data_IF_487288505272
#
_entry.id   IF_487288505272
#
_cell.length_a   1.000
_cell.length_b   1.000
_cell.length_c   1.000
_cell.angle_alpha   90.00
_cell.angle_beta   90.00
_cell.angle_gamma   90.00
#
_symmetry.space_group_name_H-M   'P 1'
#
loop_
_entity.id
_entity.type
_entity.pdbx_description
1 polymer ?
#
# COMPACT_ATOMS: atom_id res chain seq x y z
N UNK A 1 -2.68 -21.07 -3.32
CA UNK A 1 -1.01 -21.22 -3.12
C UNK A 1 -0.50 -19.58 -3.09
N UNK A 2 -1.24 -18.77 -3.68
CA UNK A 2 -0.46 -17.54 -3.58
C UNK A 2 0.19 -16.87 -2.05
N UNK A 3 -1.06 -16.99 -0.97
CA UNK A 3 -0.89 -16.83 0.55
C UNK A 3 0.63 -17.05 1.03
N UNK A 4 0.90 -18.25 0.84
CA UNK A 4 1.88 -18.86 1.22
C UNK A 4 3.09 -18.82 0.78
N UNK A 5 3.58 -18.33 -0.76
CA UNK A 5 4.87 -17.37 -1.01
C UNK A 5 4.56 -15.95 -1.05
N UNK A 6 3.68 -15.42 -0.51
CA UNK A 6 3.66 -14.22 -0.09
C UNK A 6 3.98 -14.19 1.31
N UNK A 7 3.68 -15.24 1.89
CA UNK A 7 4.09 -15.32 3.74
C UNK A 7 5.51 -15.81 3.64
N UNK A 8 6.10 -16.66 2.51
CA UNK A 8 7.72 -16.82 2.95
C UNK A 8 8.50 -15.57 2.17
N UNK A 9 8.15 -14.88 1.34
CA UNK A 9 8.97 -14.44 0.80
C UNK A 9 8.79 -13.16 2.29
N UNK A 10 7.70 -12.71 3.15
CA UNK A 10 7.91 -12.05 3.86
C UNK A 10 9.05 -12.39 4.61
N UNK A 11 8.29 -13.52 5.35
CA UNK A 11 8.94 -14.38 6.36
C UNK A 11 11.09 -14.40 6.21
N UNK A 12 10.93 -14.52 5.01
CA UNK A 12 12.57 -14.53 4.15
C UNK A 12 13.37 -13.42 4.26
N UNK A 13 13.08 -12.32 4.16
CA UNK A 13 13.02 -10.99 4.08
C UNK A 13 13.58 -10.55 5.74
N UNK A 14 12.96 -11.34 6.56
CA UNK A 14 12.96 -10.92 8.15
C UNK A 14 13.67 -12.00 8.77
N UNK A 15 15.33 -12.29 7.87
CA UNK A 15 15.99 -13.29 8.47
C UNK A 15 16.87 -12.23 9.47
N UNK A 16 16.39 -12.05 11.12
CA UNK A 16 16.95 -12.40 12.11
C UNK A 16 16.21 -11.84 13.18
N UNK A 17 16.14 -13.10 14.12
CA UNK A 17 15.35 -13.17 15.38
C UNK A 17 13.79 -13.61 15.36
N UNK A 18 13.55 -14.89 15.29
CA UNK A 18 12.04 -15.75 15.26
C UNK A 18 11.21 -15.62 16.37
N UNK A 19 11.83 -15.00 17.82
CA UNK A 19 10.74 -14.41 18.57
C UNK A 19 9.79 -13.43 18.85
N UNK A 20 10.77 -12.13 17.85
CA UNK A 20 9.51 -10.93 17.55
C UNK A 20 8.84 -10.98 16.65
N UNK A 21 9.17 -12.06 15.45
CA UNK A 21 8.61 -11.86 14.18
C UNK A 21 7.35 -12.38 14.20
N UNK A 22 7.55 -13.65 15.34
CA UNK A 22 5.74 -14.48 15.52
C UNK A 22 4.41 -14.17 15.74
N UNK A 23 5.08 -12.58 16.65
CA UNK A 23 3.92 -11.69 17.49
C UNK A 23 3.79 -10.99 16.41
N UNK A 24 4.08 -10.63 14.81
CA UNK A 24 4.09 -9.69 13.83
C UNK A 24 3.14 -10.05 12.57
N UNK A 25 3.73 -11.45 12.69
CA UNK A 25 2.76 -12.14 11.45
C UNK A 25 0.92 -11.75 11.52
N UNK A 26 0.46 -12.64 12.53
CA UNK A 26 -1.16 -12.43 12.88
C UNK A 26 -1.23 -11.15 12.31
N UNK A 27 -0.66 -10.08 12.57
CA UNK A 27 -1.43 -8.45 11.61
C UNK A 27 -1.10 -8.89 10.07
N UNK A 28 -0.26 -9.16 9.11
CA UNK A 28 0.00 -9.25 8.19
C UNK A 28 -1.03 -10.26 7.68
N UNK A 29 -1.45 -11.34 8.45
CA UNK A 29 -2.46 -12.87 7.35
C UNK A 29 -3.86 -11.89 8.06
N UNK A 30 -3.89 -11.27 9.07
CA UNK A 30 -5.47 -10.69 9.26
C UNK A 30 -5.60 -9.75 7.89
N UNK A 31 -4.86 -8.92 7.31
CA UNK A 31 -5.25 -7.86 6.43
C UNK A 31 -5.29 -8.70 4.92
N UNK A 32 -5.03 -9.93 4.91
CA UNK A 32 -4.79 -10.51 3.64
C UNK A 32 -5.88 -10.46 2.78
N UNK A 33 -7.25 -10.71 3.50
CA UNK A 33 -8.23 -10.66 2.42
C UNK A 33 -9.31 -9.65 2.61
N UNK A 34 -8.64 -8.90 2.62
CA UNK A 34 -8.85 -6.86 2.22
C UNK A 34 -8.64 -5.99 1.20
N UNK A 35 -7.73 -6.80 0.22
CA UNK A 35 -7.39 -6.81 -1.48
C UNK A 35 -6.58 -7.95 -1.82
N UNK A 36 -6.74 -7.86 -2.96
CA UNK A 36 -6.42 -8.68 -4.17
C UNK A 36 -4.69 -8.57 -3.80
N UNK A 37 -4.04 -9.74 -4.35
CA UNK A 37 -2.87 -9.86 -4.70
C UNK A 37 -1.97 -9.53 -5.49
N UNK A 38 -1.32 -8.76 -5.57
CA UNK A 38 -0.69 -8.34 -7.06
C UNK A 38 0.85 -7.87 -6.62
N UNK A 39 1.81 -8.54 -7.17
CA UNK A 39 3.27 -8.18 -7.05
C UNK A 39 3.37 -6.89 -8.18
N UNK A 40 4.08 -6.29 -8.07
CA UNK A 40 4.18 -4.71 -8.79
C UNK A 40 5.82 -3.76 -8.13
N UNK A 41 6.51 -3.57 -9.04
CA UNK A 41 7.57 -3.35 -9.45
C UNK A 41 7.84 -2.10 -8.43
N UNK A 42 6.80 -0.98 -9.06
CA UNK A 42 6.80 0.06 -7.72
C UNK A 42 5.61 0.37 -7.59
N UNK A 43 5.12 -0.57 -6.19
CA UNK A 43 4.27 -0.49 -5.43
C UNK A 43 4.48 0.02 -3.88
N UNK A 44 3.65 1.23 -3.53
CA UNK A 44 4.09 2.12 -2.42
C UNK A 44 2.47 2.48 -1.81
N UNK A 45 2.42 1.74 -0.66
CA UNK A 45 1.16 2.14 0.27
C UNK A 45 0.74 3.81 0.34
N UNK A 46 1.64 4.92 0.20
CA UNK A 46 1.43 6.10 0.06
C UNK A 46 0.69 6.88 -1.82
N UNK A 47 1.71 5.76 -2.57
CA UNK A 47 1.12 6.19 -3.80
C UNK A 47 -0.46 5.24 -4.23
N UNK A 48 -0.50 4.33 -3.39
CA UNK A 48 -1.97 3.57 -3.41
C UNK A 48 -3.34 4.26 -2.74
N UNK A 49 -3.01 4.62 -1.40
CA UNK A 49 -3.80 5.55 -1.15
C UNK A 49 -4.00 7.16 -1.28
N UNK A 50 -3.09 8.11 -2.12
CA UNK A 50 -2.96 8.80 -2.83
C UNK A 50 -4.21 8.61 -4.36
N UNK A 51 -4.13 7.93 -4.52
CA UNK A 51 -4.71 7.28 -5.72
C UNK A 51 -6.50 6.96 -5.80
N UNK A 52 -6.47 6.30 -4.48
CA UNK A 52 -7.60 5.48 -4.11
C UNK A 52 -8.80 6.25 -2.65
N UNK A 53 -7.82 7.14 -2.45
CA UNK A 53 -8.58 8.18 -1.41
C UNK A 53 -9.68 9.22 -1.79
N UNK A 54 -9.39 9.39 -2.80
CA UNK A 54 -9.95 10.61 -3.49
C UNK A 54 -9.44 11.97 -3.64
N UNK A 55 -10.16 12.90 -3.90
CA UNK A 55 -9.31 14.45 -4.06
C UNK A 55 -9.89 15.06 -2.63
N UNK A 56 -9.01 15.98 -2.24
CA UNK A 56 -9.03 17.08 -1.38
C UNK A 56 -8.76 16.69 -0.23
N UNK A 57 -8.66 17.77 1.32
CA UNK A 57 -8.28 17.88 2.46
C UNK A 57 -8.93 16.51 2.93
N UNK A 58 -9.64 15.99 3.07
CA UNK A 58 -10.42 14.21 3.57
C UNK A 58 -9.44 13.20 3.45
N UNK A 59 -8.80 12.98 2.53
CA UNK A 59 -7.68 12.25 1.77
C UNK A 59 -6.74 12.74 2.61
N UNK A 60 -6.10 13.59 2.47
CA UNK A 60 -4.91 14.12 3.32
C UNK A 60 -5.02 13.83 4.93
N UNK A 61 -6.35 13.95 5.21
CA UNK A 61 -6.61 13.63 7.11
C UNK A 61 -6.75 12.27 7.58
N UNK A 62 -7.35 11.17 6.30
CA UNK A 62 -7.41 9.97 6.61
C UNK A 62 -5.99 9.19 6.30
N UNK A 63 -5.09 9.81 5.64
CA UNK A 63 -3.63 9.28 5.25
C UNK A 63 -2.56 9.89 6.73
N UNK A 64 -2.79 11.38 7.58
CA UNK A 64 -2.49 11.76 8.30
C UNK A 64 -2.86 10.52 10.12
N UNK A 65 -3.95 10.57 9.79
CA UNK A 65 -4.40 9.51 11.07
C UNK A 65 -3.62 8.15 10.87
N UNK A 66 -3.35 7.78 9.43
CA UNK A 66 -2.86 6.45 9.61
C UNK A 66 -1.46 6.31 9.71
N UNK A 67 -0.72 7.39 9.42
CA UNK A 67 0.76 8.00 10.00
C UNK A 67 0.72 7.92 11.48
N UNK A 68 -0.38 8.77 12.44
CA UNK A 68 -0.44 8.82 13.60
C UNK A 68 -0.90 7.33 14.60
N UNK A 69 -0.90 6.13 13.78
CA UNK A 69 -1.36 5.06 14.87
C UNK A 69 0.17 4.87 15.72
N UNK A 70 -0.49 4.90 16.92
CA UNK A 70 0.11 4.66 18.19
C UNK A 70 0.22 3.09 18.63
N UNK A 71 -0.43 2.14 17.97
CA UNK A 71 -0.78 0.65 18.29
C UNK A 71 -0.36 -0.33 17.24
N UNK A 72 -0.85 -1.33 17.30
CA UNK A 72 -0.67 -2.24 15.97
C UNK A 72 -2.08 -2.63 15.62
N UNK A 73 -3.08 -2.47 16.87
CA UNK A 73 -4.56 -3.03 16.71
C UNK A 73 -5.07 -1.78 16.25
N UNK A 74 -4.91 -0.65 16.49
CA UNK A 74 -5.10 0.70 16.06
C UNK A 74 -4.73 0.92 13.94
N UNK A 75 -3.27 0.42 13.92
CA UNK A 75 -2.69 0.46 12.42
C UNK A 75 -3.63 -0.67 12.06
N UNK A 76 -3.89 -1.97 12.56
CA UNK A 76 -5.02 -3.02 11.46
C UNK A 76 -5.98 -1.99 11.51
N UNK A 77 -6.68 -1.88 12.62
CA UNK A 77 -8.47 -0.87 12.13
C UNK A 77 -8.40 -0.48 10.97
N UNK A 78 -7.05 1.06 10.88
CA UNK A 78 -7.52 1.34 10.01
C UNK A 78 -6.91 0.78 8.62
N UNK A 79 -6.36 0.27 8.51
CA UNK A 79 -5.50 -0.82 7.65
C UNK A 79 -6.32 -1.26 6.71
N UNK A 80 -7.38 -2.08 7.77
CA UNK A 80 -8.39 -2.70 7.36
C UNK A 80 -9.62 -1.59 6.85
N UNK A 81 -9.92 -0.57 7.16
CA UNK A 81 -10.55 0.62 6.47
C UNK A 81 -10.53 0.71 5.56
N UNK A 82 -8.84 1.44 4.97
CA UNK A 82 -8.37 1.92 3.90
C UNK A 82 -8.34 0.98 2.62
N UNK A 83 -7.85 -0.64 2.98
CA UNK A 83 -7.79 -1.45 2.14
C UNK A 83 -9.28 -1.91 1.13
N UNK A 84 -9.97 -2.04 2.32
CA UNK A 84 -11.66 -2.19 2.02
C UNK A 84 -11.78 -1.01 0.71
N UNK A 85 -11.69 0.17 0.86
CA UNK A 85 -11.73 1.29 -0.06
C UNK A 85 -11.27 1.36 -1.01
N UNK A 86 -9.41 1.10 -1.07
CA UNK A 86 -8.61 0.95 -2.67
C UNK A 86 -9.71 -0.31 -3.17
N UNK A 87 -9.94 -1.43 -2.48
CA UNK A 87 -10.34 -2.81 -3.11
C UNK A 87 -11.71 -2.25 -3.43
N UNK A 88 -12.43 -1.76 -2.94
CA UNK A 88 -14.21 -1.47 -4.14
C UNK A 88 -13.20 -0.17 -5.44
N UNK A 89 -12.27 0.01 -5.21
CA UNK A 89 -12.32 1.01 -6.16
C UNK A 89 -11.01 -0.02 -7.58
N UNK A 90 -10.78 -1.18 -7.37
CA UNK A 90 -10.56 -2.12 -8.26
C UNK A 90 -8.49 -2.32 -7.56
N UNK A 91 -8.25 -1.59 -6.65
CA UNK A 91 -6.98 -1.51 -6.45
C UNK A 91 -5.97 -2.98 -5.65
N UNK A 92 -4.58 -3.09 -6.39
CA UNK A 92 -4.01 -4.48 -5.87
C UNK A 92 -3.21 -3.88 -5.34
N UNK A 93 -3.15 -4.80 -4.20
CA UNK A 93 -1.64 -4.71 -3.32
C UNK A 93 -0.99 -5.63 -3.35
N UNK A 94 0.92 -4.88 -3.40
CA UNK A 94 1.63 -5.90 -2.88
C UNK A 94 1.95 -6.18 -1.53
N UNK A 95 1.14 -7.68 -1.45
CA UNK A 95 1.54 -7.87 -0.01
C UNK A 95 3.03 -8.31 0.62
N UNK A 96 3.50 -8.57 -0.62
CA UNK A 96 5.58 -8.44 -0.28
C UNK A 96 6.20 -7.16 0.83
N UNK A 97 5.53 -6.08 -0.38
CA UNK A 97 5.97 -5.19 0.56
C UNK A 97 4.99 -4.18 1.58
N UNK A 98 4.00 -4.03 1.26
CA UNK A 98 2.94 -4.02 2.55
C UNK A 98 3.24 -5.05 3.92
N UNK A 99 3.38 -6.50 3.86
CA UNK A 99 4.00 -7.14 4.94
C UNK A 99 4.95 -6.75 6.23
N UNK A 100 6.10 -6.26 4.88
CA UNK A 100 7.23 -5.55 5.40
C UNK A 100 7.04 -4.16 6.23
N UNK A 101 6.02 -3.61 5.63
CA UNK A 101 5.93 -2.16 6.12
C UNK A 101 5.01 -2.20 7.61
N UNK A 102 4.67 -2.75 7.35
CA UNK A 102 3.46 -3.30 8.79
C UNK A 102 4.19 -3.97 9.67
N UNK A 103 4.94 -4.87 9.34
CA UNK A 103 5.88 -5.50 10.15
C UNK A 103 7.26 -3.86 10.91
N UNK A 104 7.84 -3.48 9.95
CA UNK A 104 8.72 -2.44 10.56
C UNK A 104 7.94 -0.94 11.22
N UNK A 105 6.57 -0.95 10.68
CA UNK A 105 5.86 0.50 11.50
C UNK A 105 6.20 1.08 12.30
N UNK A 106 6.46 0.31 13.33
CA UNK A 106 6.62 0.37 14.94
C UNK A 106 7.95 0.37 15.47
N UNK A 107 8.68 -0.58 14.85
CA UNK A 107 10.15 -0.73 14.52
C UNK A 107 11.34 -0.14 13.78
N UNK A 108 10.77 0.88 12.99
CA UNK A 108 11.43 1.71 11.98
C UNK A 108 10.50 2.97 11.50
N UNK A 109 9.82 3.53 12.67
CA UNK A 109 8.86 4.51 12.37
C UNK A 109 9.17 5.34 11.19
N UNK A 110 10.07 5.80 11.73
CA UNK A 110 10.26 6.98 11.01
C UNK A 110 10.90 6.92 9.52
N UNK A 111 11.16 5.46 9.54
CA UNK A 111 11.70 5.19 7.92
C UNK A 111 10.34 4.94 7.11
N UNK A 112 9.12 4.39 7.75
CA UNK A 112 8.30 3.33 7.18
C UNK A 112 7.27 4.64 6.88
N UNK A 113 6.94 5.55 7.66
CA UNK A 113 6.21 6.76 7.52
C UNK A 113 6.64 7.71 6.63
N UNK A 114 7.74 8.36 6.69
CA UNK A 114 8.63 8.59 5.88
C UNK A 114 8.55 8.58 4.49
N UNK A 115 8.59 7.43 4.24
CA UNK A 115 8.75 6.63 2.94
C UNK A 115 7.12 6.38 2.03
N UNK A 116 6.00 6.20 3.06
CA UNK A 116 4.59 6.44 2.84
C UNK A 116 4.43 7.75 2.38
N UNK A 117 4.43 9.12 3.51
CA UNK A 117 4.19 10.16 3.12
C UNK A 117 5.20 10.83 1.93
N UNK A 118 6.24 10.51 1.72
CA UNK A 118 6.78 11.20 0.65
C UNK A 118 6.10 10.41 -0.91
N UNK A 119 5.50 9.29 -0.86
CA UNK A 119 4.76 8.93 -2.02
C UNK A 119 3.46 9.25 -1.93
N UNK A 120 2.89 9.61 -0.74
CA UNK A 120 2.11 10.06 -0.71
C UNK A 120 1.62 11.51 -1.43
N UNK A 121 2.29 12.48 -0.83
CA UNK A 121 2.21 13.73 -1.49
C UNK A 121 3.20 13.84 -2.84
N UNK A 122 4.22 12.68 -3.61
CA UNK A 122 4.51 12.79 -4.59
C UNK A 122 3.38 13.57 -5.47
N UNK A 123 3.86 14.56 -6.86
CA UNK A 123 2.57 14.56 -8.08
C UNK A 123 2.42 13.73 -8.85
N UNK A 124 1.32 13.17 -9.06
CA UNK A 124 0.63 11.83 -9.81
C UNK A 124 1.60 12.71 -11.28
N UNK A 125 2.35 11.63 -11.61
CA UNK A 125 2.71 12.04 -13.18
C UNK A 125 0.96 11.25 -14.22
N UNK A 126 0.52 12.36 -14.15
CA UNK A 126 -0.44 11.80 -15.55
C UNK A 126 0.68 11.64 -16.72
N UNK A 127 0.69 10.17 -16.97
CA UNK A 127 1.15 9.60 -18.20
C UNK A 127 0.42 10.21 -19.56
N UNK A 128 0.79 11.42 -19.91
CA UNK A 128 -0.20 11.77 -21.43
C UNK A 128 0.64 10.86 -22.28
N UNK A 129 0.18 9.54 -22.24
CA UNK A 129 0.02 8.83 -23.93
C UNK A 129 -1.44 8.71 -24.33
N UNK A 130 -2.12 9.76 -25.05
CA UNK A 130 -2.95 9.25 -25.63
C UNK A 130 -3.09 10.74 -26.28
N UNK A 131 -2.42 11.29 -27.03
CA UNK A 131 -2.38 12.34 -27.97
C UNK A 131 -1.47 12.13 -29.05
N UNK A 132 -1.34 10.91 -29.56
CA UNK A 132 -0.93 10.76 -31.11
C UNK A 132 -1.87 9.82 -31.58
N UNK A 133 -2.69 10.48 -32.40
CA UNK A 133 -3.20 9.26 -33.71
C UNK A 133 -4.04 10.53 -34.44
N UNK A 134 -3.31 11.60 -35.17
CA UNK A 134 -4.13 11.37 -36.01
C UNK A 134 -4.63 12.04 -36.95
N UNK A 135 -5.43 13.25 -36.38
CA UNK A 135 -5.88 13.77 -37.52
C UNK A 135 -5.60 13.39 -38.94
N UNK A 136 -6.44 12.15 -39.68
CA UNK A 136 -6.42 12.52 -41.24
C UNK A 136 -7.85 13.03 -41.98
N UNK A 137 -7.85 13.84 -42.45
CA UNK A 137 -8.89 14.78 -42.94
C UNK A 137 -9.74 13.81 -44.21
N UNK A 138 -10.74 14.15 -44.60
CA UNK A 138 -11.68 13.33 -45.30
C UNK A 138 -11.46 13.40 -46.92
N UNK A 139 -11.07 12.50 -47.38
CA UNK A 139 -10.68 12.35 -49.02
C UNK A 139 -12.18 12.23 -49.85
N UNK A 140 -12.71 13.07 -51.04
CA UNK A 140 -13.66 12.80 -51.48
C UNK A 140 -14.04 11.51 -52.68
#
# INVERSE_FOLDING_TARGET
VQLEAAYWKVASDIGKSHREIAHHVPHVVLLFPYADHHQQARFSMGRLLQAHLGDGDGAALRFRRLLSCESRDELDHRLRGVLRLTAASGARVDWGVLGRDVLWFFADTDRVRRNWAQDFYAPIKVSTESERGSDQSPNS
#
